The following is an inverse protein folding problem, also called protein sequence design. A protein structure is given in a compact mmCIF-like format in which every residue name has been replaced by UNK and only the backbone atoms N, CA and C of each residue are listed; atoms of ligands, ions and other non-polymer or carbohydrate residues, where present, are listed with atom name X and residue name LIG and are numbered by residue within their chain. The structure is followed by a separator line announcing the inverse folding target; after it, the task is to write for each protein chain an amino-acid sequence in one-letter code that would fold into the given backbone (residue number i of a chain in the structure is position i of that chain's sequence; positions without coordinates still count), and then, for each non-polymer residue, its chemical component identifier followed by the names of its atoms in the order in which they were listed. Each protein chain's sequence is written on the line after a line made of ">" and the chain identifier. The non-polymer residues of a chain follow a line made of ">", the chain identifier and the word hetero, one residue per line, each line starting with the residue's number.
data_IF_091977978704
#
_entry.id   IF_091977978704
#
_cell.length_a   1.000
_cell.length_b   1.000
_cell.length_c   1.000
_cell.angle_alpha   90.00
_cell.angle_beta   90.00
_cell.angle_gamma   90.00
#
_symmetry.space_group_name_H-M   'P 1'
#
loop_
_entity.id
_entity.type
_entity.pdbx_description
1 polymer ?
#
# COMPACT_ATOMS: atom_id res chain seq x y z
N UNK A 1 14.99 21.40 -15.92
CA UNK A 1 13.90 21.50 -14.83
C UNK A 1 13.85 20.03 -14.93
N UNK A 2 13.42 19.22 -13.73
CA UNK A 2 13.34 18.00 -13.64
C UNK A 2 11.55 17.86 -14.24
N UNK A 3 11.59 17.40 -15.54
CA UNK A 3 10.03 17.40 -16.31
C UNK A 3 9.33 16.04 -16.13
N UNK A 4 9.17 15.98 -14.41
CA UNK A 4 8.78 14.76 -14.12
C UNK A 4 6.93 14.65 -15.04
N UNK A 5 6.94 13.65 -15.12
CA UNK A 5 5.32 13.64 -15.78
C UNK A 5 4.13 12.98 -14.50
N UNK A 6 3.62 13.20 -14.42
CA UNK A 6 2.45 13.54 -13.47
C UNK A 6 1.82 12.06 -13.91
N UNK A 7 1.02 11.05 -13.06
CA UNK A 7 0.44 9.93 -13.58
C UNK A 7 -0.55 10.00 -14.00
N UNK A 8 -1.53 11.22 -13.82
CA UNK A 8 -2.30 12.13 -14.74
C UNK A 8 -1.90 12.02 -16.11
N UNK A 9 -1.14 12.56 -16.01
CA UNK A 9 -0.20 13.65 -17.38
C UNK A 9 -0.05 11.94 -18.37
N UNK A 10 0.68 10.98 -17.92
CA UNK A 10 0.69 9.86 -18.19
C UNK A 10 -0.43 8.68 -18.39
N UNK A 11 -1.78 9.42 -18.16
CA UNK A 11 -2.65 8.26 -18.18
C UNK A 11 -3.20 7.22 -16.88
N UNK A 12 -2.32 7.29 -16.32
CA UNK A 12 -3.02 6.23 -15.13
C UNK A 12 -3.68 6.83 -13.83
N UNK A 13 -4.80 6.11 -13.30
CA UNK A 13 -5.53 6.21 -12.16
C UNK A 13 -5.53 5.51 -11.34
N UNK A 14 -5.62 6.10 -9.67
CA UNK A 14 -6.18 5.00 -8.93
C UNK A 14 -7.31 4.46 -9.02
N UNK A 15 -7.26 3.00 -9.12
CA UNK A 15 -8.74 2.30 -9.64
C UNK A 15 -9.32 2.10 -8.03
N UNK A 16 -10.45 2.54 -8.17
CA UNK A 16 -11.51 1.87 -7.24
C UNK A 16 -11.16 0.18 -6.27
N UNK A 17 -11.21 0.73 -4.80
CA UNK A 17 -11.11 -0.34 -3.80
C UNK A 17 -12.01 -1.84 -4.35
N UNK A 18 -12.96 -1.26 -5.18
CA UNK A 18 -13.80 -2.49 -5.45
C UNK A 18 -13.46 -2.95 -6.76
N UNK A 19 -12.24 -2.56 -7.75
CA UNK A 19 -12.16 -3.07 -8.72
C UNK A 19 -11.45 -4.19 -8.64
N UNK A 20 -11.63 -5.05 -9.32
CA UNK A 20 -11.07 -6.53 -9.22
C UNK A 20 -9.40 -6.71 -9.06
N UNK A 21 -8.88 -6.77 -8.00
CA UNK A 21 -7.51 -7.06 -7.52
C UNK A 21 -6.94 -8.31 -7.87
N UNK A 22 -5.86 -7.85 -8.30
CA UNK A 22 -4.71 -9.51 -8.43
C UNK A 22 -4.17 -10.41 -6.92
N UNK A 23 -4.42 -9.61 -6.05
CA UNK A 23 -4.07 -9.80 -4.70
C UNK A 23 -3.82 -8.60 -3.64
N UNK A 24 -3.39 -8.64 -2.09
CA UNK A 24 -3.50 -8.42 -1.26
C UNK A 24 -1.87 -7.99 -0.69
N UNK A 25 -1.47 -7.11 -0.30
CA UNK A 25 -0.52 -7.08 0.54
C UNK A 25 -0.58 -6.86 1.89
N UNK A 26 -0.15 -7.91 2.81
CA UNK A 26 -0.32 -7.42 4.27
C UNK A 26 1.37 -7.05 4.75
N UNK A 27 1.46 -6.37 5.71
CA UNK A 27 2.36 -6.29 6.36
C UNK A 27 2.47 -7.15 7.74
N UNK A 28 3.76 -7.95 8.61
CA UNK A 28 3.91 -8.54 10.19
C UNK A 28 3.69 -7.58 11.21
N UNK A 29 2.80 -7.56 11.85
CA UNK A 29 3.16 -7.05 12.95
C UNK A 29 4.34 -7.40 13.60
N UNK A 30 5.03 -6.63 14.30
CA UNK A 30 6.71 -6.68 14.74
C UNK A 30 7.18 -5.54 16.07
N UNK A 31 6.34 -4.66 16.14
CA UNK A 31 6.87 -4.00 16.95
C UNK A 31 6.70 -4.03 18.30
N UNK A 32 7.36 -4.10 19.46
CA UNK A 32 6.79 -5.06 20.69
C UNK A 32 6.38 -3.44 21.58
N UNK A 33 6.71 -2.39 21.40
CA UNK A 33 6.47 -1.34 21.86
C UNK A 33 4.16 -0.99 22.28
N UNK A 34 4.13 -1.80 20.48
CA UNK A 34 2.87 -1.07 19.78
C UNK A 34 1.82 -2.42 20.06
N UNK A 35 2.67 -3.60 20.30
CA UNK A 35 1.96 -5.48 20.25
C UNK A 35 2.13 -5.79 21.18
N UNK A 36 1.47 -5.93 22.01
CA UNK A 36 0.85 -6.57 23.34
C UNK A 36 1.78 -8.03 22.82
N UNK A 37 2.53 -8.64 23.83
CA UNK A 37 3.03 -10.07 23.76
C UNK A 37 4.14 -10.34 22.59
N UNK A 38 4.52 -9.22 22.17
CA UNK A 38 5.10 -9.03 20.53
C UNK A 38 4.98 -9.93 19.10
N UNK A 39 3.20 -9.49 19.41
CA UNK A 39 2.32 -9.81 18.24
C UNK A 39 2.35 -11.46 17.85
N UNK A 40 2.47 -12.61 19.01
CA UNK A 40 3.04 -13.84 19.07
C UNK A 40 1.64 -14.24 19.04
N UNK A 41 1.26 -15.25 17.92
CA UNK A 41 -0.06 -16.11 17.89
C UNK A 41 -0.35 -16.68 18.82
#
# INVERSE_FOLDING_TARGET
>A
MNDAITPREAGYAMPAEWAPHAGCWMIWPERPDNWRLGAKP
#
